data_IF_820683033839
#
_entry.id   IF_820683033839
#
_cell.length_a   1.000
_cell.length_b   1.000
_cell.length_c   1.000
_cell.angle_alpha   90.00
_cell.angle_beta   90.00
_cell.angle_gamma   90.00
#
_symmetry.space_group_name_H-M   'P 1'
#
loop_
_entity.id
_entity.type
_entity.pdbx_description
1 polymer ?
#
# COMPACT_ATOMS: atom_id res chain seq x y z
N UNK A 1 37.77 17.56 13.44
CA UNK A 1 37.94 16.65 12.62
C UNK A 1 38.80 15.41 12.96
N UNK A 2 37.86 14.38 12.87
CA UNK A 2 38.49 12.94 13.25
C UNK A 2 38.70 12.13 11.48
N UNK A 3 39.71 12.35 11.04
CA UNK A 3 40.46 11.58 10.26
C UNK A 3 40.28 10.46 10.59
N UNK A 4 39.19 9.49 9.45
CA UNK A 4 38.19 8.29 9.70
C UNK A 4 40.02 7.55 8.49
N UNK A 5 40.88 6.63 8.70
CA UNK A 5 41.67 6.16 8.08
C UNK A 5 41.15 5.67 7.10
N UNK A 6 42.05 5.66 5.34
CA UNK A 6 40.92 4.94 4.77
C UNK A 6 41.18 3.43 4.71
N UNK A 7 41.83 2.61 5.78
CA UNK A 7 42.08 1.51 5.76
C UNK A 7 40.79 0.75 6.62
N UNK A 8 39.72 1.75 7.60
CA UNK A 8 38.80 1.15 8.18
C UNK A 8 38.28 0.53 7.30
N UNK A 9 37.80 0.95 6.25
CA UNK A 9 37.27 0.52 5.14
C UNK A 9 37.13 -1.10 4.40
N UNK A 10 38.53 -1.28 4.29
CA UNK A 10 39.29 -2.85 3.87
C UNK A 10 38.83 -3.88 4.95
N UNK A 11 38.59 -3.27 6.16
CA UNK A 11 38.53 -4.35 7.28
C UNK A 11 37.02 -4.77 7.29
N UNK A 12 35.93 -4.50 7.17
CA UNK A 12 34.47 -4.89 6.51
C UNK A 12 34.53 -5.96 6.00
N UNK A 13 33.75 -6.98 6.24
CA UNK A 13 33.33 -8.08 5.60
C UNK A 13 32.33 -7.39 4.48
N UNK A 14 32.25 -7.78 3.53
CA UNK A 14 31.58 -7.08 2.61
C UNK A 14 30.21 -7.88 2.68
N UNK A 15 29.82 -8.98 3.59
CA UNK A 15 29.20 -9.69 3.04
C UNK A 15 28.14 -9.21 4.26
N UNK A 16 28.58 -9.07 5.64
CA UNK A 16 28.46 -7.78 6.85
C UNK A 16 27.95 -6.52 6.16
N UNK A 17 28.12 -6.21 5.35
CA UNK A 17 28.20 -4.84 5.09
C UNK A 17 26.82 -5.04 3.74
N UNK A 18 26.84 -6.25 3.41
CA UNK A 18 25.32 -6.13 2.97
C UNK A 18 24.52 -6.26 3.27
N UNK A 19 24.53 -7.08 4.16
CA UNK A 19 23.63 -7.05 5.26
C UNK A 19 22.69 -6.04 5.93
N UNK A 20 23.90 -5.19 6.42
CA UNK A 20 23.64 -3.73 6.82
C UNK A 20 23.07 -2.74 6.15
N UNK A 21 23.27 -3.03 4.61
CA UNK A 21 22.69 -1.87 3.93
C UNK A 21 21.50 -2.59 3.47
N UNK A 22 21.26 -4.27 3.36
CA UNK A 22 19.60 -4.49 3.21
C UNK A 22 19.19 -3.92 4.30
N UNK A 23 19.50 -4.76 5.54
CA UNK A 23 18.70 -3.88 6.79
C UNK A 23 18.35 -2.35 7.02
N UNK A 24 19.21 -1.71 6.42
CA UNK A 24 19.09 0.21 6.43
C UNK A 24 17.71 0.33 5.82
N UNK A 25 18.06 -0.42 4.51
CA UNK A 25 16.78 -0.02 3.03
C UNK A 25 15.89 -0.64 3.81
N UNK A 26 15.72 -1.85 4.05
CA UNK A 26 13.99 -2.30 5.08
C UNK A 26 14.06 -1.24 5.79
N UNK A 27 14.69 -0.91 6.83
CA UNK A 27 14.43 -0.02 7.93
C UNK A 27 14.01 1.29 7.31
N UNK A 28 14.23 2.23 5.95
CA UNK A 28 13.75 2.94 5.43
C UNK A 28 13.83 3.79 4.05
N UNK A 29 12.83 2.63 3.46
CA UNK A 29 12.23 2.52 2.55
C UNK A 29 10.77 1.94 2.59
N UNK A 30 9.78 3.05 2.39
CA UNK A 30 7.77 2.53 2.40
C UNK A 30 8.33 1.70 1.29
N UNK A 31 8.64 1.87 -0.05
CA UNK A 31 8.19 0.79 -1.42
C UNK A 31 8.71 -0.70 -1.21
N UNK A 32 9.84 -0.22 -0.52
CA UNK A 32 10.36 -1.94 -0.05
C UNK A 32 9.43 -2.70 1.35
N UNK A 33 9.31 -1.71 2.29
CA UNK A 33 8.21 -2.53 3.09
C UNK A 33 6.63 -2.89 2.44
N UNK A 34 6.04 -2.24 2.03
CA UNK A 34 5.02 -1.91 1.11
C UNK A 34 4.91 -3.76 0.23
N UNK A 35 6.27 -3.89 -0.81
CA UNK A 35 6.23 -4.84 -1.51
C UNK A 35 6.62 -6.21 -0.65
N UNK A 36 6.64 -6.13 0.66
CA UNK A 36 7.03 -7.28 1.41
C UNK A 36 5.72 -7.56 1.89
N UNK A 37 4.90 -6.84 2.60
CA UNK A 37 3.66 -7.04 2.95
C UNK A 37 2.76 -7.21 1.88
N UNK A 38 2.72 -6.94 0.77
CA UNK A 38 2.40 -7.62 -0.21
C UNK A 38 2.37 -8.82 -0.52
N UNK A 39 3.57 -9.48 -0.31
CA UNK A 39 3.59 -11.19 -0.92
C UNK A 39 3.71 -11.84 0.54
N UNK A 40 3.22 -11.30 1.45
CA UNK A 40 2.22 -12.14 3.05
C UNK A 40 0.92 -12.12 2.11
N UNK A 41 0.46 -13.60 2.82
CA UNK A 41 -0.65 -14.38 2.38
C UNK A 41 -1.96 -13.67 3.15
N UNK A 42 -1.27 -13.43 4.40
CA UNK A 42 -2.13 -12.71 5.59
C UNK A 42 -2.82 -11.39 5.10
N UNK A 43 -2.28 -10.27 4.30
CA UNK A 43 -1.45 -8.96 4.18
C UNK A 43 -3.27 -9.12 3.07
N UNK A 44 -3.32 -9.91 1.70
CA UNK A 44 -4.31 -10.44 1.27
C UNK A 44 -5.34 -10.75 1.66
N UNK A 45 -5.33 -12.06 2.86
CA UNK A 45 -6.65 -12.44 3.76
C UNK A 45 -7.50 -11.04 4.31
N UNK A 46 -6.43 -10.45 4.69
CA UNK A 46 -7.29 -8.80 5.32
C UNK A 46 -8.00 -8.35 4.52
N UNK A 47 -7.36 -7.93 3.48
CA UNK A 47 -8.16 -7.38 2.20
C UNK A 47 -9.17 -8.31 1.81
N UNK A 48 -9.18 -9.71 1.92
CA UNK A 48 -10.52 -10.29 1.25
C UNK A 48 -11.44 -10.35 2.83
N UNK A 49 -11.09 -10.50 3.99
CA UNK A 49 -12.40 -10.51 5.07
C UNK A 49 -13.01 -9.60 5.02
N UNK A 50 -11.75 -7.99 5.51
CA UNK A 50 -12.49 -7.06 5.70
C UNK A 50 -13.25 -5.73 4.74
N UNK A 51 -14.09 -4.76 4.90
CA UNK A 51 -13.97 -3.58 3.99
C UNK A 51 -13.04 -2.94 3.85
N UNK A 52 -13.15 -1.79 3.02
CA UNK A 52 -11.74 -0.86 2.51
C UNK A 52 -12.79 -0.08 3.55
N UNK A 53 -13.41 0.26 4.11
CA UNK A 53 -14.04 1.26 5.27
C UNK A 53 -13.84 0.45 6.20
N UNK A 54 -13.42 -0.42 6.86
CA UNK A 54 -13.45 -1.22 8.37
C UNK A 54 -12.12 -1.11 8.60
N UNK A 55 -11.37 -2.02 7.03
CA UNK A 55 -10.05 -1.63 7.24
C UNK A 55 -9.25 0.05 7.90
N UNK A 56 -9.53 1.39 7.18
CA UNK A 56 -9.86 2.54 7.52
C UNK A 56 -10.37 2.61 8.74
N UNK A 57 -11.32 2.19 9.57
CA UNK A 57 -11.44 2.52 11.01
C UNK A 57 -10.53 1.56 11.87
N UNK A 58 -9.72 0.20 11.74
CA UNK A 58 -8.52 -0.19 12.06
C UNK A 58 -7.88 0.69 12.15
N UNK A 59 -7.53 1.37 11.30
CA UNK A 59 -5.74 2.25 10.82
C UNK A 59 -6.41 3.32 11.76
N UNK A 60 -7.50 4.00 11.66
CA UNK A 60 -7.90 5.40 12.58
C UNK A 60 -7.50 4.88 13.82
N UNK A 61 -7.99 3.58 14.23
CA UNK A 61 -8.02 3.27 15.85
C UNK A 61 -6.63 2.83 16.45
N UNK A 62 -5.76 2.75 15.37
CA UNK A 62 -4.34 2.64 15.68
C UNK A 62 -3.64 3.39 15.69
N UNK A 63 -3.90 4.61 15.04
CA UNK A 63 -3.00 5.85 14.74
C UNK A 63 -3.74 6.99 15.85
N UNK A 64 -4.93 6.83 16.53
CA UNK A 64 -5.16 7.51 17.57
C UNK A 64 -4.63 7.16 18.78
N UNK A 65 -4.58 6.22 19.17
CA UNK A 65 -3.66 5.87 20.17
C UNK A 65 -2.38 5.17 20.21
N UNK A 66 -1.59 5.56 19.18
CA UNK A 66 -0.05 4.59 18.98
C UNK A 66 1.00 5.33 20.12
N UNK A 67 1.09 3.67 20.66
CA UNK A 67 2.34 3.81 21.93
C UNK A 67 2.82 3.16 21.71
N UNK A 68 2.97 2.07 20.64
CA UNK A 68 3.68 0.80 20.04
C UNK A 68 4.53 1.02 18.75
N UNK A 69 5.79 0.71 18.54
CA UNK A 69 6.09 0.71 17.04
C UNK A 69 5.71 -1.03 16.45
N UNK A 70 5.26 -1.94 16.76
CA UNK A 70 4.61 -2.84 16.26
C UNK A 70 3.11 -2.49 15.95
N UNK A 71 2.06 -1.81 16.19
CA UNK A 71 0.73 -0.71 16.10
C UNK A 71 1.22 -0.05 14.44
N UNK A 72 2.19 0.63 14.55
CA UNK A 72 2.77 1.25 13.58
C UNK A 72 2.81 0.19 12.03
N UNK A 73 3.58 -1.15 12.67
CA UNK A 73 3.68 -2.19 11.65
C UNK A 73 2.23 -2.89 11.11
N UNK A 74 1.39 -2.81 12.08
CA UNK A 74 0.16 -3.28 11.43
C UNK A 74 -0.71 -2.02 10.40
N UNK A 75 -0.38 -0.56 10.97
CA UNK A 75 -1.04 0.17 10.25
C UNK A 75 -0.22 0.29 8.66
N UNK A 76 0.87 -0.17 8.66
CA UNK A 76 1.47 -0.36 7.31
C UNK A 76 0.94 -2.15 6.47
N UNK A 77 0.98 -2.70 7.21
CA UNK A 77 0.44 -3.63 6.73
C UNK A 77 -1.17 -3.50 6.57
N UNK A 78 -2.10 -2.85 7.30
CA UNK A 78 -3.39 -2.46 6.74
C UNK A 78 -3.94 -2.14 5.41
N UNK A 79 -2.16 -0.47 5.60
CA UNK A 79 -2.08 0.24 4.12
C UNK A 79 -1.82 -0.35 3.16
N UNK A 80 -1.25 -1.74 3.16
CA UNK A 80 -0.49 -2.67 1.93
C UNK A 80 -1.56 -3.19 1.49
N UNK A 81 -2.74 -3.99 2.68
CA UNK A 81 -4.28 -4.47 2.12
C UNK A 81 -4.62 -3.98 1.27
N UNK A 82 -4.94 -2.53 1.30
CA UNK A 82 -6.25 -1.76 0.64
C UNK A 82 -5.68 -1.31 -0.33
N UNK A 83 -4.29 -1.87 -1.42
CA UNK A 83 -3.94 -2.29 -1.85
C UNK A 83 -4.46 -3.60 -3.35
N UNK A 84 -4.82 -4.37 -2.56
CA UNK A 84 -5.70 -5.53 -2.94
C UNK A 84 -7.08 -5.01 -3.29
N UNK A 85 -7.32 -4.04 -2.85
CA UNK A 85 -9.30 -3.60 -3.18
C UNK A 85 -8.94 -3.27 -4.48
N UNK A 86 -10.16 -2.70 -5.48
CA UNK A 86 -10.60 -2.06 -6.37
C UNK A 86 -10.12 -0.58 -6.37
N UNK A 87 -10.02 0.11 -7.47
CA UNK A 87 -9.34 1.71 -7.38
C UNK A 87 -10.66 2.02 -6.30
N UNK A 88 -12.00 2.08 -6.82
CA UNK A 88 -12.84 2.19 -6.07
C UNK A 88 -13.31 2.86 -4.59
N UNK A 89 -13.15 1.56 -4.48
CA UNK A 89 -13.26 1.08 -3.16
C UNK A 89 -11.61 1.28 -1.93
N UNK A 90 -10.89 1.59 -2.33
CA UNK A 90 -9.47 1.92 -2.24
C UNK A 90 -9.29 3.43 -2.26
N UNK A 91 -9.21 4.01 -3.30
CA UNK A 91 -8.90 5.19 -3.52
C UNK A 91 -9.46 6.15 -2.39
N UNK A 92 -10.56 6.58 -2.08
CA UNK A 92 -11.52 7.50 -0.83
C UNK A 92 -10.80 7.35 0.25
N UNK A 93 -10.40 5.94 0.70
CA UNK A 93 -9.48 5.77 2.14
C UNK A 93 -8.64 6.02 1.52
N UNK A 94 -7.89 6.12 1.22
CA UNK A 94 -6.15 6.26 0.54
C UNK A 94 -6.30 7.89 0.92
N UNK A 95 -7.26 8.24 0.04
CA UNK A 95 -6.48 9.95 0.18
C UNK A 95 -6.95 10.55 1.21
N UNK A 96 -7.89 10.03 2.30
CA UNK A 96 -7.78 10.47 3.60
C UNK A 96 -6.71 10.69 4.31
N UNK A 97 -5.71 9.21 4.01
CA UNK A 97 -4.54 9.15 5.25
C UNK A 97 -3.29 9.71 4.66
N UNK A 98 -3.25 10.05 3.60
CA UNK A 98 -2.71 11.30 3.24
C UNK A 98 -2.30 12.53 3.64
N UNK A 99 -3.60 13.16 5.00
CA UNK A 99 -3.34 13.75 5.41
C UNK A 99 -2.37 13.63 6.99
N UNK A 100 -2.50 12.42 7.28
CA UNK A 100 -1.77 11.93 8.58
C UNK A 100 -0.25 12.37 8.53
N UNK A 101 0.59 12.53 9.65
CA UNK A 101 1.75 13.14 10.24
C UNK A 101 2.59 11.86 10.43
N UNK A 102 2.04 10.47 10.32
CA UNK A 102 2.30 9.35 10.88
C UNK A 102 3.76 9.34 9.97
N UNK A 103 5.07 8.77 10.36
CA UNK A 103 6.11 8.60 8.95
C UNK A 103 5.81 8.29 7.80
N UNK A 104 5.76 7.16 7.54
CA UNK A 104 5.94 6.48 6.54
C UNK A 104 3.99 6.28 5.73
N UNK A 105 3.02 6.72 6.62
CA UNK A 105 1.82 6.43 5.84
C UNK A 105 1.78 7.45 4.77
N UNK A 106 1.75 8.55 4.55
CA UNK A 106 1.41 9.50 2.88
C UNK A 106 2.41 9.11 2.43
N UNK A 107 3.62 8.43 2.50
CA UNK A 107 4.73 7.93 1.14
C UNK A 107 3.87 6.45 0.91
N UNK A 108 3.70 5.61 1.62
CA UNK A 108 2.90 4.37 1.43
C UNK A 108 1.66 4.57 0.68
N UNK A 109 0.77 5.48 0.82
CA UNK A 109 -0.30 5.79 0.31
C UNK A 109 -0.30 6.33 -1.16
N UNK A 110 0.66 7.19 -0.96
CA UNK A 110 0.87 8.06 -2.26
C UNK A 110 1.89 6.58 -3.59
N UNK A 111 2.21 5.91 -3.50
CA UNK A 111 3.09 4.82 -3.70
C UNK A 111 1.96 4.25 -4.41
N UNK A 112 0.93 3.64 -3.29
CA UNK A 112 -0.52 2.86 -3.49
C UNK A 112 -1.16 3.76 -4.61
N UNK A 113 -1.46 5.18 -4.87
CA UNK A 113 -2.31 5.70 -5.50
C UNK A 113 -1.23 5.94 -7.15
N UNK A 114 -0.49 6.08 -6.89
CA UNK A 114 0.28 6.31 -8.59
C UNK A 114 0.79 4.81 -8.87
N UNK A 115 0.29 3.68 -8.33
CA UNK A 115 0.81 2.60 -9.16
C UNK A 115 -0.59 1.40 -9.31
N UNK A 116 -1.86 2.43 -8.73
CA UNK A 116 -2.87 1.49 -8.79
C UNK A 116 -3.72 2.39 -10.26
N UNK A 117 -4.43 1.44 -10.94
CA UNK A 117 -5.04 2.07 -12.31
C UNK A 117 -6.48 1.91 -11.54
N UNK A 118 -7.20 2.92 -12.73
CA UNK A 118 -9.11 3.27 -12.69
C UNK A 118 -8.84 1.76 -13.22
N UNK A 119 -10.13 1.12 -12.94
CA UNK A 119 -10.98 0.17 -14.14
C UNK A 119 -11.52 0.90 -14.77
N UNK A 120 -10.47 -0.10 -16.29
CA UNK A 120 -11.59 0.49 -17.58
C UNK A 120 -12.82 0.30 -17.46
N UNK A 121 -13.59 0.89 -17.07
CA UNK A 121 -15.05 0.51 -17.42
C UNK A 121 -15.48 0.28 -18.91
N UNK A 122 -15.72 -0.71 -19.15
CA UNK A 122 -15.97 -0.65 -20.62
C UNK A 122 -17.78 -0.28 -20.30
N UNK A 123 -17.86 0.76 -21.38
CA UNK A 123 -19.04 1.03 -21.39
C UNK A 123 -19.64 0.18 -22.25
N UNK A 124 -20.73 -1.13 -22.00
CA UNK A 124 -21.27 -1.74 -22.73
C UNK A 124 -22.46 -0.79 -23.23
N UNK A 125 -22.55 -0.16 -24.21
CA UNK A 125 -23.25 0.02 -24.65
C UNK A 125 -24.24 -0.69 -25.40
N UNK A 126 -25.90 -0.73 -24.51
CA UNK A 126 -26.80 -1.21 -24.97
C UNK A 126 -27.57 -0.95 -26.41
N UNK A 127 -27.27 -1.76 -27.75
CA UNK A 127 -27.57 -0.93 -28.31
C UNK A 127 -29.30 -1.73 -28.70
N UNK A 128 -30.24 -0.82 -28.27
CA UNK A 128 -31.88 -0.78 -27.67
C UNK A 128 -31.42 -0.96 -29.52
N UNK A 129 -32.30 -2.18 -30.20
CA UNK A 129 -32.90 -2.36 -31.64
C UNK A 129 -34.41 -2.47 -30.75
N UNK A 130 -35.25 -1.45 -31.45
CA UNK A 130 -36.33 -1.31 -31.41
C UNK A 130 -37.20 -2.83 -32.10
N UNK A 131 -38.34 -3.28 -31.62
CA UNK A 131 -38.97 -4.27 -32.28
C UNK A 131 -39.67 -3.56 -33.61
N UNK A 132 -39.68 -3.84 -34.58
CA UNK A 132 -40.25 -3.61 -35.44
C UNK A 132 -41.67 -3.88 -35.98
N UNK A 133 -42.90 -3.25 -35.21
CA UNK A 133 -43.85 -3.62 -35.24
C UNK A 133 -44.31 -4.44 -36.37
N UNK A 134 -44.64 -5.59 -37.13
CA UNK A 134 -44.81 -5.72 -38.46
C UNK A 134 -46.59 -5.82 -37.88
N UNK A 135 -46.71 -4.65 -38.77
CA UNK A 135 -48.93 -4.79 -39.19
C UNK A 135 -48.78 -5.19 -40.30
N UNK A 136 -49.73 -6.54 -39.89
CA UNK A 136 -50.24 -7.51 -40.87
C UNK A 136 -51.39 -6.45 -41.73
N UNK A 137 -51.34 -6.49 -43.13
CA UNK A 137 -52.68 -6.40 -43.42
C UNK A 137 -53.04 -7.33 -44.72
#
# INVERSE_FOLDING_TARGET
MNNISPDILQSFDKDFLKELAKLYMYANTPVFLFRQYRKLSETEMLARKYTAQDIERGIRSLLSDLKELYQLLEVYAMIAALSFKNYVQAKPVLEKLLITEVEWVPYLVRYILDTMQPENSYIIEYQYKPKTHVQGG
#
